data_IF_155319348656
#
_entry.id   IF_155319348656
#
_cell.length_a   1.000
_cell.length_b   1.000
_cell.length_c   1.000
_cell.angle_alpha   90.00
_cell.angle_beta   90.00
_cell.angle_gamma   90.00
#
_symmetry.space_group_name_H-M   'P 1'
#
loop_
_entity.id
_entity.type
_entity.pdbx_description
1 polymer ?
#
# COMPACT_ATOMS: atom_id res chain seq x y z
N UNK A 1 -6.55 15.00 1.45
CA UNK A 1 -5.57 14.65 1.94
C UNK A 1 -4.90 15.78 2.88
N UNK A 2 -4.66 15.52 4.71
CA UNK A 2 -4.92 16.30 5.74
C UNK A 2 -3.74 17.48 5.75
N UNK A 3 -2.22 16.83 5.89
CA UNK A 3 -1.34 16.77 6.05
C UNK A 3 -0.18 16.76 5.02
N UNK A 4 -0.47 16.86 3.69
CA UNK A 4 0.67 16.59 2.78
C UNK A 4 0.33 17.80 1.67
N UNK A 5 1.22 18.10 0.84
CA UNK A 5 1.30 18.70 -0.22
C UNK A 5 1.56 18.38 -1.34
N UNK A 6 1.60 19.15 -2.41
CA UNK A 6 1.82 18.63 -3.60
C UNK A 6 3.44 18.05 -3.96
N UNK A 7 3.60 17.14 -4.22
CA UNK A 7 4.74 16.14 -4.48
C UNK A 7 5.61 15.33 -3.10
N UNK A 8 4.32 15.73 -2.00
CA UNK A 8 4.78 15.10 -0.65
C UNK A 8 5.08 13.32 -1.31
N UNK A 9 5.65 12.50 -0.73
CA UNK A 9 6.09 11.02 -0.52
C UNK A 9 5.44 9.88 0.12
N UNK A 10 4.41 9.70 0.35
CA UNK A 10 3.85 8.55 1.40
C UNK A 10 4.19 7.51 1.09
N UNK A 11 4.86 6.82 2.31
CA UNK A 11 5.38 5.20 1.81
C UNK A 11 4.40 4.10 2.89
N UNK A 12 3.78 3.25 2.31
CA UNK A 12 3.41 2.14 3.45
C UNK A 12 4.02 1.17 3.19
N UNK A 13 4.47 0.44 4.22
CA UNK A 13 5.28 -0.67 4.28
C UNK A 13 4.29 -2.18 4.67
N UNK A 14 5.18 -3.24 4.46
CA UNK A 14 4.15 -4.21 4.76
C UNK A 14 2.73 -4.64 4.12
N UNK A 15 3.13 -4.18 2.43
CA UNK A 15 1.60 -4.17 1.92
C UNK A 15 1.44 -5.71 1.01
N UNK A 16 2.52 -6.52 0.91
CA UNK A 16 2.41 -7.51 0.37
C UNK A 16 1.99 -9.02 1.04
N UNK A 17 2.49 -9.21 2.95
CA UNK A 17 2.09 -9.70 3.37
C UNK A 17 2.65 -11.62 3.22
N UNK A 18 3.58 -12.05 2.46
CA UNK A 18 4.07 -13.21 2.12
C UNK A 18 3.19 -13.66 0.94
N UNK A 19 2.61 -12.44 0.13
CA UNK A 19 1.46 -12.51 -0.92
C UNK A 19 -0.06 -12.83 -0.50
N UNK A 20 -0.27 -12.94 0.75
CA UNK A 20 -1.44 -13.23 1.17
C UNK A 20 -2.67 -12.25 0.84
N UNK A 21 -1.94 -10.95 0.36
CA UNK A 21 -2.72 -10.15 0.31
C UNK A 21 -3.51 -9.89 -0.88
N UNK A 22 -3.65 -11.20 -2.04
CA UNK A 22 -4.38 -10.76 -3.01
C UNK A 22 -5.75 -12.05 -2.23
N UNK A 23 -5.64 -12.63 -1.46
CA UNK A 23 -6.67 -13.75 -0.44
C UNK A 23 -7.72 -12.71 -0.38
N UNK A 24 -8.94 -12.71 -0.99
CA UNK A 24 -10.09 -11.75 -0.73
C UNK A 24 -10.76 -12.69 0.15
N UNK A 25 -10.48 -13.92 0.98
CA UNK A 25 -11.23 -14.56 2.21
C UNK A 25 -10.54 -14.75 3.47
N UNK A 26 -9.05 -14.18 3.31
CA UNK A 26 -8.45 -14.15 4.36
C UNK A 26 -9.00 -13.40 5.67
N UNK A 27 -8.89 -14.35 6.66
CA UNK A 27 -9.66 -13.31 8.44
C UNK A 27 -8.62 -12.46 9.14
N UNK A 28 -7.44 -12.43 8.61
CA UNK A 28 -6.18 -11.58 9.12
C UNK A 28 -6.44 -10.08 9.10
N UNK A 29 -6.79 -9.40 10.28
CA UNK A 29 -7.37 -8.18 9.67
C UNK A 29 -6.22 -7.27 9.30
N UNK A 30 -5.06 -7.82 9.30
CA UNK A 30 -3.94 -7.04 8.87
C UNK A 30 -3.87 -6.46 7.48
N UNK A 31 -4.48 -8.10 6.49
CA UNK A 31 -4.85 -8.79 5.23
C UNK A 31 -6.12 -7.37 4.74
N UNK A 32 -6.98 -8.09 5.59
CA UNK A 32 -8.15 -7.08 5.54
C UNK A 32 -7.99 -5.48 5.25
N UNK A 33 -6.89 -4.94 6.38
CA UNK A 33 -6.72 -3.65 5.99
C UNK A 33 -5.76 -2.61 5.39
N UNK A 34 -4.63 -3.88 4.69
CA UNK A 34 -4.24 -3.52 3.54
C UNK A 34 -4.68 -3.85 1.92
N UNK A 35 -5.60 -4.65 2.27
CA UNK A 35 -6.50 -4.71 0.80
C UNK A 35 -7.53 -3.70 0.73
N UNK A 36 -8.01 -2.49 1.98
CA UNK A 36 -9.06 -1.72 2.17
C UNK A 36 -7.76 -0.42 1.85
N UNK A 37 -6.86 -0.45 2.26
CA UNK A 37 -5.64 0.81 1.78
C UNK A 37 -5.54 0.84 0.25
N UNK A 38 -5.44 -0.17 -0.31
CA UNK A 38 -4.74 -0.16 -1.72
C UNK A 38 -6.63 -0.12 -2.77
N UNK A 39 -7.56 -0.35 -1.88
CA UNK A 39 -9.00 0.38 -2.40
C UNK A 39 -8.96 1.95 -2.39
N UNK A 40 -8.86 2.34 -1.10
CA UNK A 40 -8.58 3.94 -1.10
C UNK A 40 -6.93 4.62 -1.67
N UNK A 41 -6.49 4.06 -2.20
CA UNK A 41 -5.37 4.53 -2.91
C UNK A 41 -5.78 4.80 -4.35
N UNK A 42 -6.47 3.75 -4.82
CA UNK A 42 -7.07 3.22 -5.64
C UNK A 42 -7.99 4.71 -6.48
N UNK A 43 -8.69 4.78 -5.21
CA UNK A 43 -10.19 5.64 -5.10
C UNK A 43 -9.30 7.10 -5.38
N UNK A 44 -8.63 7.42 -4.76
CA UNK A 44 -8.21 8.83 -4.57
C UNK A 44 -7.48 9.88 -5.86
N UNK A 45 -8.28 10.06 -6.32
CA UNK A 45 -7.41 11.36 -7.57
C UNK A 45 -6.53 12.09 -7.69
N UNK A 46 -5.77 12.34 -6.35
CA UNK A 46 -5.65 13.47 -6.19
C UNK A 46 -3.57 12.77 -5.54
N UNK A 47 -3.94 11.08 -5.68
CA UNK A 47 -2.35 10.45 -5.80
C UNK A 47 -2.37 9.51 -6.94
N UNK A 48 -0.95 9.43 -6.80
CA UNK A 48 -0.57 8.38 -8.35
C UNK A 48 0.56 7.64 -7.22
N UNK A 49 0.43 6.10 -7.11
CA UNK A 49 1.26 4.96 -6.51
C UNK A 49 1.67 3.68 -7.64
N UNK A 50 2.40 3.51 -6.49
CA UNK A 50 2.81 2.11 -6.98
C UNK A 50 3.32 1.15 -5.81
N UNK A 51 3.38 -0.27 -5.97
CA UNK A 51 3.73 -0.73 -5.52
C UNK A 51 5.29 -1.77 -5.67
N UNK A 52 5.98 -1.68 -4.44
CA UNK A 52 7.13 -2.50 -4.99
C UNK A 52 7.26 -3.70 -4.13
N UNK A 53 7.44 -5.28 -4.92
CA UNK A 53 7.71 -6.34 -3.97
C UNK A 53 8.79 -6.74 -3.68
N UNK A 54 8.86 -7.02 -2.58
CA UNK A 54 10.91 -7.20 -1.81
C UNK A 54 11.29 -8.99 -1.62
N UNK A 55 12.20 -9.41 -1.88
CA UNK A 55 12.47 -10.16 -0.89
C UNK A 55 14.02 -10.34 -0.46
N UNK A 56 14.63 -10.80 0.42
CA UNK A 56 15.15 -10.73 1.63
C UNK A 56 15.40 -11.33 2.79
N UNK A 57 15.95 -10.91 3.79
CA UNK A 57 16.63 -11.06 5.00
C UNK A 57 15.28 -11.35 6.05
N UNK A 58 14.80 -10.42 5.51
CA UNK A 58 12.84 -9.99 6.25
C UNK A 58 12.07 -11.25 5.67
N UNK A 59 12.09 -11.88 4.34
CA UNK A 59 11.03 -12.45 3.84
C UNK A 59 10.50 -11.96 3.03
N UNK A 60 9.23 -12.49 1.88
CA UNK A 60 8.73 -11.95 1.61
C UNK A 60 7.69 -10.68 1.27
N UNK A 61 8.25 -9.31 0.98
CA UNK A 61 7.09 -8.73 1.29
C UNK A 61 6.83 -7.41 0.36
N UNK A 62 6.78 -6.19 0.51
CA UNK A 62 6.70 -5.05 -0.51
C UNK A 62 6.14 -3.69 0.31
N UNK A 63 6.60 -3.08 -0.17
CA UNK A 63 5.77 -1.70 0.29
C UNK A 63 5.05 -1.04 -0.93
N UNK A 64 4.02 0.08 -0.89
CA UNK A 64 3.52 0.85 -1.18
C UNK A 64 4.15 2.14 -1.76
N UNK A 65 4.62 2.89 -2.68
CA UNK A 65 4.95 4.61 -2.53
C UNK A 65 4.10 5.16 -3.60
N UNK A 66 3.67 6.32 -3.15
CA UNK A 66 2.56 7.24 -3.77
C UNK A 66 3.14 8.42 -3.45
N UNK A 67 2.78 9.30 -5.09
CA UNK A 67 3.49 10.96 -5.17
C UNK A 67 1.96 11.67 -4.89
N UNK A 68 1.79 12.45 -4.01
CA UNK A 68 0.65 13.78 -4.42
C UNK A 68 0.63 14.77 -5.53
N UNK A 69 -0.21 14.81 -6.31
CA UNK A 69 0.10 15.32 -7.20
C UNK A 69 -0.34 16.94 -7.07
N UNK A 70 -1.11 17.10 -6.71
CA UNK A 70 -2.60 18.41 -6.74
C UNK A 70 -2.84 18.33 -5.54
#
# INVERSE_FOLDING_TARGET
MKLSRPGTIIIGDNVVREGEVIDNTSSDPRVQGIRRFYELIAAEPRVSATALQTVGSKGYDGFVMAVVKE
#
